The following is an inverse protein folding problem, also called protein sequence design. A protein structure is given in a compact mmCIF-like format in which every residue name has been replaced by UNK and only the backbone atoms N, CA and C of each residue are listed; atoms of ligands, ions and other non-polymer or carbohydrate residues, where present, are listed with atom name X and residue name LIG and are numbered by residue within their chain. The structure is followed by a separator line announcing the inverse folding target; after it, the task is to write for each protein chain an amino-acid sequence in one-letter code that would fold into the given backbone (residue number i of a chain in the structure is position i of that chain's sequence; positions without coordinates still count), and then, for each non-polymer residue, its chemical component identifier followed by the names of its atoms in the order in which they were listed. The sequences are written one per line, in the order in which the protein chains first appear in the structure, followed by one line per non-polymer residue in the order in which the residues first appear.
data_IF_832699031726
#
_entry.id   IF_832699031726
#
_cell.length_a   1.000
_cell.length_b   1.000
_cell.length_c   1.000
_cell.angle_alpha   90.00
_cell.angle_beta   90.00
_cell.angle_gamma   90.00
#
_symmetry.space_group_name_H-M   'P 1'
#
loop_
_entity.id
_entity.type
_entity.pdbx_description
1 polymer ?
#
# COMPACT_ATOMS: atom_id res chain seq x y z
N UNK A 1 -18.47 -9.91 28.85
CA UNK A 1 -17.38 -10.00 27.74
C UNK A 1 -18.35 -10.91 26.53
N UNK A 2 -17.56 -11.79 26.53
CA UNK A 2 -18.22 -13.31 25.89
C UNK A 2 -19.25 -13.69 25.45
N UNK A 3 -20.32 -13.94 26.74
CA UNK A 3 -21.68 -14.10 26.44
C UNK A 3 -22.42 -12.64 25.56
N UNK A 4 -21.91 -11.82 25.85
CA UNK A 4 -22.68 -10.65 24.74
C UNK A 4 -22.08 -10.83 23.38
N UNK A 5 -21.61 -11.97 22.94
CA UNK A 5 -20.95 -12.10 21.42
C UNK A 5 -21.55 -13.32 20.88
N UNK A 6 -21.90 -13.15 19.66
CA UNK A 6 -22.47 -14.53 19.20
C UNK A 6 -21.57 -16.05 19.49
N UNK A 7 -22.27 -17.01 19.41
CA UNK A 7 -22.12 -18.53 20.11
C UNK A 7 -20.45 -18.64 18.82
N UNK A 8 -20.79 -18.65 17.31
CA UNK A 8 -19.68 -19.08 16.66
C UNK A 8 -18.40 -18.00 16.95
N UNK A 9 -18.55 -16.86 17.25
CA UNK A 9 -17.69 -15.98 17.22
C UNK A 9 -16.79 -15.87 18.88
N UNK A 10 -17.31 -16.55 19.94
CA UNK A 10 -16.62 -16.61 20.94
C UNK A 10 -15.53 -17.20 21.31
N UNK A 11 -15.03 -18.18 20.43
CA UNK A 11 -13.70 -18.79 20.27
C UNK A 11 -12.87 -17.51 19.73
N UNK A 12 -12.93 -17.38 18.76
CA UNK A 12 -12.32 -16.10 18.16
C UNK A 12 -12.12 -15.26 19.33
N UNK A 13 -12.62 -14.28 19.43
CA UNK A 13 -12.96 -13.51 20.64
C UNK A 13 -12.09 -13.88 21.84
N UNK A 14 -12.40 -14.81 22.35
CA UNK A 14 -11.83 -15.78 23.46
C UNK A 14 -10.22 -15.65 23.51
N UNK A 15 -9.29 -16.06 22.02
CA UNK A 15 -8.38 -16.24 21.55
C UNK A 15 -8.03 -14.70 21.28
N UNK A 16 -8.33 -13.85 20.92
CA UNK A 16 -8.60 -12.14 20.55
C UNK A 16 -7.72 -11.88 21.85
N UNK A 17 -8.99 -12.29 23.00
CA UNK A 17 -8.63 -11.28 24.21
C UNK A 17 -7.12 -12.31 24.99
N UNK A 18 -6.64 -13.61 24.98
CA UNK A 18 -5.97 -13.90 25.65
C UNK A 18 -4.16 -13.48 24.87
N UNK A 19 -4.60 -13.15 23.82
CA UNK A 19 -3.65 -12.90 22.45
C UNK A 19 -3.03 -11.05 23.33
N UNK A 20 -4.40 -10.17 23.59
CA UNK A 20 -4.06 -9.28 23.91
C UNK A 20 -3.25 -9.02 25.53
N UNK A 21 -3.98 -9.86 26.73
CA UNK A 21 -3.65 -10.13 27.82
C UNK A 21 -1.95 -10.27 27.77
N UNK A 22 -1.23 -11.64 26.84
CA UNK A 22 -0.51 -12.24 26.68
C UNK A 22 0.46 -10.30 25.80
N UNK A 23 0.41 -10.08 25.25
CA UNK A 23 0.74 -8.72 24.90
C UNK A 23 0.80 -7.76 26.09
N UNK A 24 -0.13 -7.54 27.19
CA UNK A 24 0.13 -6.67 28.41
C UNK A 24 0.69 -7.13 29.27
N UNK A 25 1.30 -8.78 29.23
CA UNK A 25 2.05 -8.65 30.21
C UNK A 25 3.32 -8.89 29.94
N UNK A 26 3.84 -8.85 28.53
CA UNK A 26 5.26 -8.38 27.82
C UNK A 26 5.33 -6.92 27.61
N UNK A 27 4.54 -6.24 27.68
CA UNK A 27 4.36 -4.53 27.47
C UNK A 27 3.15 -4.05 28.26
N UNK A 28 3.21 -3.69 29.55
CA UNK A 28 2.34 -3.04 30.34
C UNK A 28 1.42 -1.71 30.01
N UNK A 29 2.37 -1.28 28.95
CA UNK A 29 2.34 0.65 28.99
C UNK A 29 1.19 0.19 27.59
N UNK A 30 2.00 -0.54 26.22
CA UNK A 30 1.77 -0.19 25.09
C UNK A 30 0.98 -1.67 24.42
N UNK A 31 1.46 -2.63 25.35
CA UNK A 31 0.84 -4.08 24.62
C UNK A 31 0.51 -4.21 23.38
N UNK A 32 -0.85 -5.19 22.78
CA UNK A 32 -0.79 -5.08 21.01
C UNK A 32 -0.61 -3.26 20.19
N UNK A 33 -0.82 -2.53 21.09
CA UNK A 33 -0.63 -1.47 20.82
C UNK A 33 0.23 -0.83 19.88
N UNK A 34 1.63 -1.54 20.69
CA UNK A 34 2.86 -0.96 20.44
C UNK A 34 3.32 -1.69 19.05
N UNK A 35 2.55 -2.92 19.13
CA UNK A 35 2.93 -4.02 17.38
C UNK A 35 2.61 -2.87 16.31
N UNK A 36 1.01 -2.64 16.70
CA UNK A 36 0.38 -2.00 15.83
C UNK A 36 0.56 -0.55 15.34
N UNK A 37 1.34 -0.09 16.37
CA UNK A 37 1.81 1.22 15.73
C UNK A 37 3.34 1.38 15.16
N UNK A 38 4.48 0.29 15.69
CA UNK A 38 5.27 0.00 14.70
C UNK A 38 5.01 -0.33 13.48
N UNK A 39 4.09 -1.52 13.25
CA UNK A 39 3.53 -1.72 11.82
C UNK A 39 3.24 -0.78 11.01
N UNK A 40 1.84 0.39 11.80
CA UNK A 40 1.72 1.46 10.69
C UNK A 40 3.08 2.48 10.27
N UNK A 41 3.92 2.39 11.03
CA UNK A 41 5.27 2.99 10.88
C UNK A 41 6.41 2.59 9.80
N UNK A 42 6.17 1.25 9.48
CA UNK A 42 6.85 0.67 8.78
C UNK A 42 5.86 0.83 7.12
N UNK A 43 4.78 0.59 7.38
CA UNK A 43 3.95 1.09 6.47
C UNK A 43 4.03 1.89 5.87
N UNK A 44 4.08 3.16 6.71
CA UNK A 44 4.06 4.75 5.98
C UNK A 44 5.79 4.92 5.28
N UNK A 45 7.00 4.36 6.06
CA UNK A 45 8.10 4.44 5.65
C UNK A 45 8.25 3.74 3.80
N UNK A 46 7.52 2.47 4.20
CA UNK A 46 7.60 1.64 2.51
C UNK A 46 6.67 2.58 1.60
N UNK A 47 5.70 2.94 1.96
CA UNK A 47 4.75 3.85 0.89
C UNK A 47 5.45 5.17 0.65
N UNK A 48 6.26 6.11 1.32
CA UNK A 48 7.28 6.90 1.26
C UNK A 48 8.02 6.62 0.56
N UNK A 49 8.92 5.31 0.54
CA UNK A 49 9.99 5.22 -0.59
C UNK A 49 9.43 4.44 -1.96
N UNK A 50 8.40 3.66 -2.07
CA UNK A 50 7.38 3.62 -3.28
C UNK A 50 7.36 5.00 -4.09
N UNK A 51 6.83 6.23 -3.65
CA UNK A 51 6.21 7.01 -3.88
C UNK A 51 7.65 7.83 -4.47
N UNK A 52 8.26 7.58 -3.47
CA UNK A 52 9.34 8.65 -4.16
C UNK A 52 10.80 7.89 -5.40
N UNK A 53 10.15 6.46 -5.31
CA UNK A 53 11.13 5.84 -6.42
C UNK A 53 10.19 6.23 -7.57
N UNK A 54 8.72 6.33 -7.60
CA UNK A 54 7.72 6.43 -8.82
C UNK A 54 7.65 7.53 -9.21
N UNK A 55 8.56 8.68 -8.22
CA UNK A 55 8.75 10.27 -8.91
C UNK A 55 9.76 10.08 -9.45
N UNK A 56 11.13 9.23 -9.24
CA UNK A 56 12.01 9.35 -10.09
C UNK A 56 12.27 8.93 -11.23
N UNK A 57 11.46 7.59 -11.54
CA UNK A 57 10.86 7.07 -13.15
C UNK A 57 10.29 7.94 -13.39
N UNK A 58 9.32 8.78 -13.26
CA UNK A 58 8.74 9.82 -14.28
C UNK A 58 9.56 10.53 -14.35
N UNK A 59 10.13 11.29 -13.24
CA UNK A 59 11.13 12.43 -14.06
C UNK A 59 11.83 11.72 -15.19
N UNK A 60 12.83 10.57 -14.91
CA UNK A 60 13.35 9.94 -16.29
C UNK A 60 12.92 9.92 -17.34
N UNK A 61 11.50 9.22 -17.04
CA UNK A 61 11.17 8.91 -18.53
C UNK A 61 10.44 10.53 -19.21
N UNK A 62 10.24 11.49 -18.31
CA UNK A 62 9.94 12.66 -19.22
C UNK A 62 11.08 13.22 -19.89
N UNK A 63 12.27 12.96 -19.07
CA UNK A 63 14.28 13.72 -19.46
C UNK A 63 14.16 13.28 -21.22
N UNK A 64 13.85 12.26 -20.97
CA UNK A 64 14.01 10.94 -22.40
C UNK A 64 12.90 11.40 -23.38
N UNK A 65 12.19 11.91 -23.13
CA UNK A 65 11.06 12.28 -24.18
C UNK A 65 11.34 13.82 -24.72
N UNK A 66 12.28 14.89 -23.92
CA UNK A 66 12.68 15.62 -24.00
C UNK A 66 13.87 15.98 -24.92
N UNK A 67 14.35 15.26 -25.71
CA UNK A 67 15.04 15.68 -27.03
C UNK A 67 14.90 16.07 -27.68
N UNK A 68 15.37 17.62 -28.20
CA UNK A 68 14.61 18.05 -29.35
C UNK A 68 15.54 17.28 -30.67
N UNK A 69 14.62 16.44 -31.05
CA UNK A 69 14.78 16.01 -32.43
C UNK A 69 14.09 17.39 -33.70
N UNK A 70 14.99 17.75 -33.92
CA UNK A 70 14.82 18.84 -35.45
C UNK A 70 14.67 18.33 -36.63
N UNK A 71 13.48 17.55 -36.71
CA UNK A 71 13.34 17.13 -38.45
C UNK A 71 12.03 17.74 -38.67
N UNK A 72 12.34 19.22 -39.80
CA UNK A 72 11.43 19.72 -40.31
C UNK A 72 10.38 19.11 -41.08
N UNK A 73 9.30 19.60 -40.82
CA UNK A 73 7.67 19.94 -42.05
C UNK A 73 7.52 18.67 -42.28
N UNK A 74 5.46 18.82 -42.60
CA UNK A 74 5.01 18.45 -43.34
C UNK A 74 3.67 17.63 -42.82
N UNK A 75 2.99 18.29 -42.30
CA UNK A 75 1.35 17.80 -42.94
C UNK A 75 0.57 16.81 -42.29
N UNK A 76 -0.55 16.90 -41.84
CA UNK A 76 -1.80 17.85 -42.26
C UNK A 76 -3.25 16.64 -41.32
N UNK A 77 -4.10 17.09 -41.27
CA UNK A 77 -5.42 17.23 -40.92
C UNK A 77 -5.69 16.65 -39.48
N UNK A 78 -6.59 17.45 -38.71
CA UNK A 78 -7.61 17.42 -37.48
C UNK A 78 -8.09 16.10 -37.44
N UNK A 79 -8.03 15.13 -36.72
CA UNK A 79 -9.33 14.35 -36.47
C UNK A 79 -9.94 14.57 -35.09
N UNK A 80 -10.81 14.72 -34.30
CA UNK A 80 -10.98 15.68 -32.73
C UNK A 80 -11.86 14.82 -32.70
N UNK A 81 -11.47 13.45 -31.58
CA UNK A 81 -12.30 12.96 -30.70
C UNK A 81 -11.22 13.00 -29.68
N UNK A 82 -11.71 13.38 -28.41
CA UNK A 82 -11.25 13.86 -27.19
C UNK A 82 -10.67 12.41 -26.49
N UNK A 83 -9.55 11.86 -26.04
CA UNK A 83 -9.47 11.32 -25.62
C UNK A 83 -9.09 11.46 -24.05
N UNK A 84 -9.90 11.04 -23.38
CA UNK A 84 -10.36 11.36 -22.04
C UNK A 84 -8.92 10.96 -21.08
N UNK A 85 -8.47 12.09 -20.67
CA UNK A 85 -7.33 11.34 -20.06
C UNK A 85 -7.31 10.87 -19.01
N UNK A 86 -7.35 9.51 -19.11
CA UNK A 86 -7.49 8.57 -18.04
C UNK A 86 -6.36 8.79 -17.20
N UNK A 87 -5.62 9.05 -15.93
CA UNK A 87 -4.58 8.69 -15.50
C UNK A 87 -4.33 6.95 -15.46
N UNK A 88 -2.97 6.28 -16.44
CA UNK A 88 -3.33 5.11 -16.11
C UNK A 88 -3.53 4.81 -14.64
N UNK A 89 -4.69 4.07 -14.07
CA UNK A 89 -5.85 3.65 -13.44
C UNK A 89 -5.49 2.20 -12.96
N UNK A 90 -6.14 1.92 -11.98
CA UNK A 90 -7.65 2.02 -11.08
C UNK A 90 -6.96 1.49 -9.46
N UNK A 91 -8.00 1.69 -8.84
CA UNK A 91 -8.86 0.90 -7.72
C UNK A 91 -7.85 -0.21 -7.50
N UNK A 92 -7.47 -0.83 -6.20
CA UNK A 92 -7.30 -2.13 -4.91
C UNK A 92 -5.77 -2.58 -5.39
N UNK A 93 -5.29 -2.25 -4.41
CA UNK A 93 -4.12 -3.27 -4.21
C UNK A 93 -5.07 -4.33 -3.61
N UNK A 94 -5.56 -5.29 -4.18
CA UNK A 94 -6.55 -6.32 -3.83
C UNK A 94 -5.54 -7.30 -2.58
N UNK A 95 -6.16 -7.51 -1.31
CA UNK A 95 -5.53 -7.76 -0.12
C UNK A 95 -4.51 -8.96 -0.88
N UNK A 96 -4.59 -9.65 -1.36
CA UNK A 96 -4.52 -10.87 -1.61
C UNK A 96 -3.08 -11.07 -2.77
N UNK A 97 -2.55 -9.84 -3.19
CA UNK A 97 -1.20 -9.43 -4.14
C UNK A 97 0.36 -9.51 -3.29
N UNK A 98 -0.02 -9.63 -1.92
CA UNK A 98 1.46 -9.30 -1.74
C UNK A 98 2.15 -10.52 -1.36
N UNK A 99 3.41 -10.63 -1.86
CA UNK A 99 4.02 -12.10 -1.90
C UNK A 99 4.26 -12.44 -0.63
N UNK A 100 3.96 -14.00 -0.39
CA UNK A 100 3.90 -14.71 0.67
C UNK A 100 5.47 -14.57 1.22
N UNK A 101 6.34 -14.41 0.46
CA UNK A 101 7.89 -13.96 0.78
C UNK A 101 8.06 -12.90 1.37
N UNK A 102 7.35 -11.71 1.45
CA UNK A 102 7.26 -10.45 2.77
C UNK A 102 7.18 -10.82 4.08
N UNK A 103 6.15 -11.72 4.05
CA UNK A 103 5.39 -11.90 5.32
C UNK A 103 6.12 -12.98 6.12
N UNK A 104 7.48 -13.52 4.94
CA UNK A 104 8.40 -14.62 5.84
C UNK A 104 9.72 -14.03 6.50
N UNK A 105 9.78 -12.69 6.03
CA UNK A 105 11.42 -12.34 6.39
C UNK A 105 11.14 -11.84 7.91
N UNK A 106 10.36 -12.10 8.76
CA UNK A 106 10.37 -11.14 10.08
C UNK A 106 9.39 -11.80 11.28
N UNK A 107 9.29 -13.65 11.03
CA UNK A 107 8.74 -14.32 12.41
C UNK A 107 9.88 -15.52 11.99
#
# INVERSE_FOLDING_TARGET
MLQQIPVEQRRQAADAIAMEAYWRVQDPVYGGVGVISMLQREISVTQRELAETQAQITMYASQAQSQPNQTAAAQCLEDRHSVPSQPPFPGLYQRDDIPQEILRRHF
#
